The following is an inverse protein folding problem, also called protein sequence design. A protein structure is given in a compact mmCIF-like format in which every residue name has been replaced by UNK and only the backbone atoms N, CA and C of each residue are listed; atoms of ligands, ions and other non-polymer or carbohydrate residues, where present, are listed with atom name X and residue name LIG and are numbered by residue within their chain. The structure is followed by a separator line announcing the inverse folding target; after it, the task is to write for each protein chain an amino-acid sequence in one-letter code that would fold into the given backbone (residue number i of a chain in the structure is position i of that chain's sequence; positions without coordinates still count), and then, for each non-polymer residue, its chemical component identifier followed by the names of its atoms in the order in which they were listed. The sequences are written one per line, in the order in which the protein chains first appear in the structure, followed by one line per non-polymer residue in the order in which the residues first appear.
data_IF_225875982263
#
_entry.id   IF_225875982263
#
_cell.length_a   1.000
_cell.length_b   1.000
_cell.length_c   1.000
_cell.angle_alpha   90.00
_cell.angle_beta   90.00
_cell.angle_gamma   90.00
#
_symmetry.space_group_name_H-M   'P 1'
#
loop_
_entity.id
_entity.type
_entity.pdbx_description
1 polymer ?
#
# COMPACT_ATOMS: atom_id res chain seq x y z
N UNK A 1 -33.59 23.28 -26.39
CA UNK A 1 -33.15 22.10 -25.23
C UNK A 1 -31.83 21.73 -25.25
N UNK A 2 -31.60 22.07 -24.40
CA UNK A 2 -29.47 22.09 -24.33
C UNK A 2 -29.47 21.40 -23.00
N UNK A 3 -29.35 19.67 -23.21
CA UNK A 3 -28.61 18.57 -22.44
C UNK A 3 -27.22 19.41 -21.86
N UNK A 4 -27.36 19.85 -20.27
CA UNK A 4 -26.26 19.86 -19.41
C UNK A 4 -25.79 18.67 -19.23
N UNK A 5 -24.02 18.16 -20.18
CA UNK A 5 -23.43 17.24 -19.06
C UNK A 5 -23.31 17.74 -17.93
N UNK A 6 -23.76 17.40 -16.91
CA UNK A 6 -23.72 17.13 -15.91
C UNK A 6 -22.57 15.82 -15.40
N UNK A 7 -21.23 16.09 -15.08
CA UNK A 7 -20.31 15.46 -14.60
C UNK A 7 -20.68 14.53 -13.75
N UNK A 8 -21.37 13.51 -13.46
CA UNK A 8 -21.73 12.63 -12.39
C UNK A 8 -20.73 11.93 -11.56
N UNK A 9 -20.79 12.95 -10.40
CA UNK A 9 -19.64 12.82 -9.59
C UNK A 9 -20.05 11.72 -9.20
N UNK A 10 -19.69 10.08 -9.50
CA UNK A 10 -19.38 8.90 -9.09
C UNK A 10 -18.87 8.80 -7.92
N UNK A 11 -19.48 9.49 -6.98
CA UNK A 11 -18.73 9.69 -5.51
C UNK A 11 -18.46 8.27 -5.39
N UNK A 12 -17.24 7.37 -5.02
CA UNK A 12 -16.80 6.12 -4.64
C UNK A 12 -17.28 6.36 -3.54
N UNK A 13 -18.40 6.00 -2.46
CA UNK A 13 -18.80 5.55 -1.31
C UNK A 13 -17.75 4.23 -1.00
N UNK A 14 -17.35 4.52 -0.07
CA UNK A 14 -16.58 3.19 0.25
C UNK A 14 -14.50 2.91 0.61
N UNK A 15 -14.57 4.08 -0.60
CA UNK A 15 -13.20 4.30 -0.06
C UNK A 15 -12.67 4.94 1.76
N UNK A 16 -11.88 4.04 2.39
CA UNK A 16 -11.41 4.97 3.78
C UNK A 16 -10.93 6.39 3.01
N UNK A 17 -11.03 7.35 3.50
CA UNK A 17 -10.22 8.46 3.38
C UNK A 17 -8.72 7.88 3.99
N UNK A 18 -7.46 7.49 3.06
CA UNK A 18 -6.66 7.67 3.76
C UNK A 18 -5.57 8.85 4.69
N UNK A 19 -5.28 8.92 5.44
CA UNK A 19 -4.35 9.28 6.64
C UNK A 19 -3.58 10.41 5.66
N UNK A 20 -3.20 11.48 5.53
CA UNK A 20 -1.92 11.87 4.99
C UNK A 20 -0.86 11.38 5.64
N UNK A 21 -0.26 10.41 6.78
CA UNK A 21 0.66 9.51 7.22
C UNK A 21 0.38 8.46 6.10
N UNK A 22 -1.20 8.06 6.75
CA UNK A 22 -1.04 6.37 5.28
C UNK A 22 -0.45 6.46 3.91
N UNK A 23 -0.76 8.21 3.35
CA UNK A 23 -0.44 8.00 2.16
C UNK A 23 1.07 8.46 1.71
N UNK A 24 1.67 8.65 2.82
CA UNK A 24 2.87 9.35 2.65
C UNK A 24 3.62 7.68 2.75
N UNK A 25 3.36 6.91 3.93
CA UNK A 25 3.62 5.88 3.80
C UNK A 25 3.78 4.75 2.64
N UNK A 26 2.36 5.15 1.73
CA UNK A 26 2.55 3.95 0.75
C UNK A 26 3.10 5.04 -0.33
N UNK A 27 3.30 6.13 -0.90
CA UNK A 27 4.28 6.68 -2.23
C UNK A 27 5.60 6.07 -1.42
N UNK A 28 6.30 6.12 -0.33
CA UNK A 28 7.74 5.75 -0.25
C UNK A 28 7.74 4.30 -0.40
N UNK A 29 7.02 3.18 0.15
CA UNK A 29 6.60 2.02 -0.67
C UNK A 29 6.36 1.74 -2.11
N UNK A 30 5.90 2.58 -2.70
CA UNK A 30 5.87 2.32 -4.01
C UNK A 30 6.50 2.99 -4.98
N UNK A 31 7.55 4.14 -4.19
CA UNK A 31 8.62 4.00 -4.56
C UNK A 31 9.51 3.31 -4.65
N UNK A 32 10.13 2.47 -3.09
CA UNK A 32 11.19 1.48 -2.99
C UNK A 32 10.74 0.72 -3.78
N UNK A 33 9.33 0.04 -4.29
CA UNK A 33 9.49 -1.28 -4.95
C UNK A 33 9.65 -0.92 -6.39
N UNK A 34 9.22 0.21 -7.13
CA UNK A 34 10.03 1.07 -8.06
C UNK A 34 11.10 0.07 -8.33
N UNK A 35 12.14 0.76 -7.49
CA UNK A 35 13.44 0.79 -7.39
C UNK A 35 14.04 -0.15 -7.51
N UNK A 36 13.54 -1.35 -6.74
CA UNK A 36 13.49 -2.95 -6.94
C UNK A 36 13.45 -3.60 -7.69
N UNK A 37 12.26 -3.13 -8.31
CA UNK A 37 11.78 -3.72 -9.55
C UNK A 37 12.55 -3.50 -10.39
N UNK A 38 13.21 -2.19 -10.99
CA UNK A 38 14.23 -1.68 -11.98
C UNK A 38 15.32 -2.44 -11.85
N UNK A 39 16.06 -2.41 -10.70
CA UNK A 39 17.15 -2.97 -10.75
C UNK A 39 17.19 -4.89 -10.61
N UNK A 40 15.54 -5.22 -10.58
CA UNK A 40 15.65 -7.08 -10.74
C UNK A 40 15.84 -6.94 -11.99
N UNK A 41 15.69 -6.33 -13.36
CA UNK A 41 15.53 -6.65 -14.48
C UNK A 41 14.54 -7.52 -14.87
N UNK A 42 13.80 -7.72 -14.16
CA UNK A 42 12.52 -8.82 -14.92
C UNK A 42 12.84 -10.16 -13.73
N UNK A 43 13.95 -10.19 -12.78
CA UNK A 43 13.61 -11.38 -11.61
C UNK A 43 13.00 -11.06 -10.66
N UNK A 44 12.22 -10.11 -10.69
CA UNK A 44 11.42 -9.96 -9.55
C UNK A 44 9.91 -9.36 -10.23
N UNK A 45 9.03 -9.98 -9.85
CA UNK A 45 7.36 -9.50 -9.70
C UNK A 45 7.53 -8.13 -9.39
N UNK A 46 6.68 -7.40 -9.39
CA UNK A 46 6.12 -6.07 -9.26
C UNK A 46 5.38 -6.54 -7.26
N UNK A 47 4.72 -7.76 -7.42
CA UNK A 47 4.28 -8.10 -6.04
C UNK A 47 5.73 -8.44 -5.09
N UNK A 48 6.17 -8.91 -5.58
CA UNK A 48 8.04 -9.37 -4.79
C UNK A 48 8.53 -8.44 -4.42
N UNK A 49 8.75 -6.89 -5.39
CA UNK A 49 9.23 -6.17 -4.97
C UNK A 49 8.57 -5.24 -3.89
N UNK A 50 7.54 -5.26 -4.15
CA UNK A 50 6.09 -4.48 -2.95
C UNK A 50 6.71 -5.16 -1.57
N UNK A 51 6.66 -6.19 -1.77
CA UNK A 51 7.08 -7.31 -0.44
C UNK A 51 8.13 -6.62 0.00
N UNK A 52 9.31 -6.83 -0.24
CA UNK A 52 10.65 -6.63 -0.49
C UNK A 52 10.81 -5.10 0.04
N UNK A 53 10.00 -4.20 -0.87
CA UNK A 53 9.84 -2.72 -0.09
C UNK A 53 9.26 -2.68 1.60
N UNK A 54 8.36 -3.09 1.21
CA UNK A 54 7.57 -3.02 2.82
C UNK A 54 8.32 -4.12 3.74
N UNK A 55 9.32 -5.25 3.65
CA UNK A 55 10.13 -5.75 4.60
C UNK A 55 11.26 -4.49 4.77
N UNK A 56 11.97 -3.94 4.09
CA UNK A 56 13.10 -3.10 4.10
C UNK A 56 12.30 -1.63 4.79
N UNK A 57 11.36 -0.99 4.89
CA UNK A 57 10.57 0.01 4.97
C UNK A 57 10.55 -0.15 6.60
N UNK A 58 10.73 -1.68 7.14
CA UNK A 58 10.43 -1.97 8.73
C UNK A 58 9.42 -2.39 8.78
N UNK A 59 8.53 -3.26 8.20
CA UNK A 59 7.84 -4.30 8.42
C UNK A 59 9.07 -5.45 8.87
N UNK A 60 10.34 -5.14 9.24
CA UNK A 60 9.74 -6.08 10.53
C UNK A 60 8.11 -6.35 10.79
N UNK A 61 7.42 -7.41 10.23
CA UNK A 61 6.30 -7.73 10.97
C UNK A 61 6.35 -7.84 12.18
N UNK A 62 5.95 -7.08 12.77
CA UNK A 62 5.52 -7.22 14.52
C UNK A 62 5.30 -8.92 14.06
N UNK A 63 5.65 -9.29 14.30
CA UNK A 63 5.75 -11.36 14.81
C UNK A 63 4.36 -10.45 15.95
N UNK A 64 3.40 -11.26 15.23
CA UNK A 64 2.12 -10.60 16.15
C UNK A 64 2.87 -11.77 17.24
N UNK A 65 3.34 -10.52 18.60
CA UNK A 65 3.27 -11.24 19.83
C UNK A 65 1.65 -11.93 19.85
N UNK A 66 1.74 -13.09 19.55
CA UNK A 66 0.82 -13.98 20.19
C UNK A 66 1.53 -14.35 21.38
N UNK A 67 0.91 -13.13 22.09
CA UNK A 67 1.00 -13.19 23.37
C UNK A 67 0.26 -14.41 23.34
N UNK A 68 1.36 -15.45 23.90
CA UNK A 68 0.16 -17.00 24.71
C UNK A 68 0.12 -15.95 25.99
N UNK A 69 -1.11 -15.03 26.58
CA UNK A 69 -0.72 -15.21 27.78
C UNK A 69 -2.05 -16.57 28.10
N UNK A 70 -1.22 -17.14 29.30
CA UNK A 70 -1.40 -17.39 30.32
C UNK A 70 -2.86 -18.43 30.78
N UNK A 71 -2.46 -19.16 31.22
CA UNK A 71 -3.51 -20.09 32.08
C UNK A 71 -3.47 -21.51 31.59
N UNK A 72 -3.49 -22.59 32.89
CA UNK A 72 -3.30 -22.76 33.77
C UNK A 72 -1.74 -24.34 33.84
#
# INVERSE_FOLDING_TARGET
MSHEFVPGSRCRKGRPSMTPEQQALTDELSRRAAQLWAEADGELSIAEAVELAAFQLGAKTTQTVTESRSES
#
